data_IF_141329787950
#
_entry.id   IF_141329787950
#
_cell.length_a   1.000
_cell.length_b   1.000
_cell.length_c   1.000
_cell.angle_alpha   90.00
_cell.angle_beta   90.00
_cell.angle_gamma   90.00
#
_symmetry.space_group_name_H-M   'P 1'
#
loop_
_entity.id
_entity.type
_entity.pdbx_description
1 polymer ?
#
# COMPACT_ATOMS: atom_id res chain seq x y z
N UNK A 1 15.15 -27.64 -6.55
CA UNK A 1 14.64 -26.67 -6.02
C UNK A 1 14.35 -26.49 -4.95
N UNK A 2 13.78 -27.86 -4.59
CA UNK A 2 12.81 -28.15 -3.06
C UNK A 2 13.57 -28.53 -1.74
N UNK A 3 15.02 -29.19 -2.51
CA UNK A 3 15.89 -30.09 -1.15
C UNK A 3 16.74 -29.34 -1.04
N UNK A 4 17.41 -28.11 -1.57
CA UNK A 4 18.49 -26.57 -1.36
C UNK A 4 18.28 -26.16 0.04
N UNK A 5 17.06 -25.95 0.01
CA UNK A 5 16.09 -25.14 1.18
C UNK A 5 16.04 -26.00 2.50
N UNK A 6 16.24 -27.42 1.68
CA UNK A 6 16.40 -28.12 3.78
C UNK A 6 17.89 -28.45 3.83
N UNK A 7 18.22 -28.22 3.13
CA UNK A 7 20.21 -28.60 3.39
C UNK A 7 20.91 -27.36 4.48
N UNK A 8 20.40 -25.84 3.62
CA UNK A 8 20.84 -24.97 4.63
C UNK A 8 19.89 -24.61 5.80
N UNK A 9 20.39 -24.76 7.23
CA UNK A 9 20.23 -23.71 8.20
C UNK A 9 20.32 -22.59 8.17
N UNK A 10 19.20 -21.54 8.25
CA UNK A 10 18.83 -19.98 8.38
C UNK A 10 19.76 -19.61 9.77
N UNK A 11 20.70 -18.45 8.68
CA UNK A 11 22.20 -18.06 9.44
C UNK A 11 22.25 -16.83 10.12
N UNK A 12 21.08 -15.79 9.42
CA UNK A 12 20.80 -14.46 9.89
C UNK A 12 19.60 -14.54 10.54
N UNK A 13 19.40 -14.06 12.07
CA UNK A 13 17.85 -13.76 12.74
C UNK A 13 17.65 -12.42 12.53
N UNK A 14 16.29 -12.55 12.27
CA UNK A 14 15.51 -11.25 11.83
C UNK A 14 14.47 -11.30 12.63
N UNK A 15 13.67 -10.00 13.33
CA UNK A 15 12.33 -9.96 13.50
C UNK A 15 11.26 -9.72 12.72
N UNK A 16 10.04 -9.31 12.62
CA UNK A 16 9.03 -9.08 11.67
C UNK A 16 7.76 -8.61 12.64
N UNK A 17 6.54 -7.53 12.36
CA UNK A 17 5.69 -7.91 13.14
C UNK A 17 4.81 -7.84 11.90
N UNK A 18 3.73 -8.93 11.57
CA UNK A 18 2.68 -8.58 10.84
C UNK A 18 1.64 -8.77 11.61
N UNK A 19 0.75 -8.00 11.51
CA UNK A 19 -0.88 -7.87 11.40
C UNK A 19 -0.35 -8.01 13.31
N UNK A 20 0.01 -7.26 14.13
CA UNK A 20 0.39 -7.52 15.27
C UNK A 20 0.89 -8.99 16.21
N UNK A 21 1.26 -10.05 15.36
CA UNK A 21 2.20 -10.84 15.35
C UNK A 21 3.64 -10.98 15.34
N UNK A 22 4.24 -11.09 16.25
CA UNK A 22 5.72 -11.44 15.93
C UNK A 22 6.41 -12.39 15.23
N UNK A 23 7.00 -12.37 14.44
CA UNK A 23 7.99 -13.16 14.03
C UNK A 23 9.87 -13.14 14.05
N UNK A 24 9.69 -14.59 14.59
CA UNK A 24 11.34 -14.83 14.72
C UNK A 24 11.97 -15.43 13.71
N UNK A 25 12.25 -14.98 12.44
CA UNK A 25 12.93 -15.70 11.10
C UNK A 25 14.14 -16.08 11.22
N UNK A 26 14.27 -16.92 10.94
CA UNK A 26 16.17 -17.03 10.16
C UNK A 26 16.07 -17.37 8.63
N UNK A 27 17.04 -16.35 8.25
CA UNK A 27 17.11 -16.15 7.12
C UNK A 27 18.51 -16.86 6.14
N UNK A 28 18.81 -17.16 5.11
CA UNK A 28 20.03 -17.62 4.92
C UNK A 28 19.59 -17.35 2.98
N UNK A 29 21.02 -17.15 1.84
CA UNK A 29 20.97 -16.76 0.58
C UNK A 29 21.78 -18.22 0.05
N UNK A 30 21.51 -18.57 -1.64
CA UNK A 30 22.32 -19.27 -1.88
C UNK A 30 22.01 -18.70 -3.31
N UNK A 31 23.18 -19.18 -4.01
CA UNK A 31 23.49 -18.45 -5.50
C UNK A 31 22.69 -19.77 -6.31
N UNK A 32 21.46 -19.79 -6.97
CA UNK A 32 21.04 -20.89 -7.97
C UNK A 32 20.78 -20.45 -9.51
N UNK A 33 20.78 -21.46 -10.28
CA UNK A 33 20.91 -21.52 -11.86
C UNK A 33 19.15 -21.76 -12.03
N UNK A 34 18.27 -21.29 -13.03
CA UNK A 34 16.94 -22.10 -13.14
C UNK A 34 17.31 -23.00 -14.24
N UNK A 35 17.00 -24.11 -14.60
CA UNK A 35 16.84 -24.85 -15.78
C UNK A 35 16.54 -24.36 -16.96
N UNK A 36 15.18 -23.01 -17.11
CA UNK A 36 14.51 -23.11 -17.53
C UNK A 36 15.51 -21.19 -18.40
N UNK A 37 16.13 -20.93 -17.33
CA UNK A 37 16.77 -19.92 -17.29
C UNK A 37 18.31 -19.65 -17.30
N UNK A 38 18.98 -20.66 -18.54
CA UNK A 38 20.69 -21.07 -18.30
C UNK A 38 21.36 -19.77 -18.54
N UNK A 39 22.53 -19.75 -18.12
CA UNK A 39 23.08 -18.69 -18.61
C UNK A 39 23.26 -17.20 -17.21
N UNK A 40 22.23 -17.22 -16.29
CA UNK A 40 21.77 -16.48 -15.74
C UNK A 40 21.39 -16.75 -14.00
N UNK A 41 23.13 -16.33 -13.71
CA UNK A 41 22.94 -16.83 -11.74
C UNK A 41 21.69 -15.91 -11.41
N UNK A 42 21.37 -16.61 -10.30
CA UNK A 42 20.47 -15.72 -9.54
C UNK A 42 20.07 -16.00 -8.18
N UNK A 43 20.31 -15.21 -7.08
CA UNK A 43 20.14 -15.70 -5.69
C UNK A 43 18.61 -16.09 -5.07
N UNK A 44 19.15 -16.44 -4.45
CA UNK A 44 17.57 -17.35 -3.59
C UNK A 44 17.76 -17.26 -1.99
N UNK A 45 17.06 -16.15 -1.54
CA UNK A 45 16.92 -16.23 -0.38
C UNK A 45 15.77 -17.11 0.31
N UNK A 46 16.03 -17.75 1.51
CA UNK A 46 15.35 -19.05 1.90
C UNK A 46 15.32 -18.02 3.51
N UNK A 47 13.49 -18.17 3.92
CA UNK A 47 12.83 -17.70 4.94
C UNK A 47 12.44 -18.87 5.74
N UNK A 48 12.98 -19.12 7.11
CA UNK A 48 12.20 -20.03 8.03
C UNK A 48 11.34 -18.88 8.66
N UNK A 49 10.28 -19.45 9.48
CA UNK A 49 9.89 -19.09 10.54
C UNK A 49 8.04 -18.29 10.70
N UNK A 50 7.67 -17.62 9.04
CA UNK A 50 6.75 -17.69 8.70
C UNK A 50 5.49 -18.51 8.88
N UNK A 51 6.14 -19.86 8.55
CA UNK A 51 5.16 -21.35 8.57
C UNK A 51 5.97 -22.58 8.67
N UNK A 52 5.40 -23.88 8.37
CA UNK A 52 5.86 -25.21 8.19
C UNK A 52 7.39 -25.27 6.87
N UNK A 53 6.56 -24.58 5.62
CA UNK A 53 7.41 -24.90 4.90
C UNK A 53 8.13 -23.35 4.42
N UNK A 54 9.62 -23.47 4.41
CA UNK A 54 10.00 -22.56 4.22
C UNK A 54 10.18 -21.25 2.78
N UNK A 55 9.47 -20.33 2.85
CA UNK A 55 9.32 -19.19 1.90
C UNK A 55 10.88 -19.00 1.01
N UNK A 56 10.49 -18.60 -0.09
CA UNK A 56 11.82 -18.59 -1.10
C UNK A 56 11.48 -17.07 -2.08
N UNK A 57 12.24 -16.49 -1.80
CA UNK A 57 12.79 -15.41 -2.74
C UNK A 57 13.46 -15.44 -3.55
N UNK A 58 13.27 -15.50 -5.00
CA UNK A 58 13.85 -15.16 -6.01
C UNK A 58 14.28 -13.53 -7.06
N UNK A 59 15.84 -13.85 -6.81
CA UNK A 59 16.13 -12.12 -6.80
C UNK A 59 17.19 -12.24 -7.90
N UNK A 60 17.41 -10.90 -9.43
CA UNK A 60 18.81 -11.06 -9.21
C UNK A 60 19.40 -9.95 -8.75
N UNK A 61 19.09 -9.39 -7.79
CA UNK A 61 19.53 -8.46 -7.14
C UNK A 61 21.38 -8.98 -6.77
N UNK A 62 22.24 -8.64 -6.69
CA UNK A 62 23.68 -8.92 -6.05
C UNK A 62 23.41 -8.93 -4.45
N UNK A 63 24.24 -10.13 -3.66
CA UNK A 63 24.23 -10.26 -2.45
C UNK A 63 25.40 -10.34 -1.56
N UNK A 64 26.30 -9.33 -1.68
CA UNK A 64 27.25 -9.33 -1.08
C UNK A 64 27.26 -9.59 0.60
N UNK A 65 26.53 -8.99 1.32
CA UNK A 65 26.75 -8.56 2.75
C UNK A 65 24.99 -9.35 3.14
N UNK A 66 25.41 -9.51 4.69
CA UNK A 66 24.12 -9.79 5.07
C UNK A 66 23.16 -8.74 5.08
N UNK A 67 23.54 -7.38 5.19
CA UNK A 67 22.28 -5.98 4.58
C UNK A 67 21.83 -6.43 3.88
N UNK A 68 22.75 -6.86 2.81
CA UNK A 68 21.76 -6.97 1.26
C UNK A 68 20.48 -7.91 1.20
N UNK A 69 20.46 -8.93 2.36
CA UNK A 69 19.96 -10.00 2.26
C UNK A 69 18.78 -9.29 2.53
N UNK A 70 18.64 -8.75 3.87
CA UNK A 70 17.75 -7.97 4.90
C UNK A 70 17.06 -6.93 4.01
N UNK A 71 17.49 -6.40 3.19
CA UNK A 71 16.99 -5.01 2.18
C UNK A 71 16.22 -5.79 1.19
N UNK A 72 16.55 -6.71 0.34
CA UNK A 72 15.80 -7.74 0.16
C UNK A 72 14.89 -8.23 0.48
N UNK A 73 14.87 -8.50 1.81
CA UNK A 73 13.69 -9.78 2.30
C UNK A 73 12.64 -8.36 2.76
N UNK A 74 13.18 -7.33 2.94
CA UNK A 74 12.28 -6.07 3.62
C UNK A 74 11.46 -5.82 2.32
N UNK A 75 12.13 -5.49 1.37
CA UNK A 75 11.14 -4.68 0.09
C UNK A 75 10.44 -6.04 0.04
N UNK A 76 10.68 -7.28 0.17
CA UNK A 76 9.81 -8.34 -0.29
C UNK A 76 8.42 -8.06 0.72
N UNK A 77 8.57 -7.75 2.14
CA UNK A 77 7.83 -8.18 3.11
C UNK A 77 6.44 -6.46 3.01
N UNK A 78 7.55 -5.63 2.40
CA UNK A 78 6.77 -4.12 2.45
C UNK A 78 5.75 -4.53 0.57
N UNK A 79 5.93 -5.30 -0.03
CA UNK A 79 4.91 -5.62 -0.96
C UNK A 79 3.68 -5.92 -0.62
N UNK A 80 3.42 -6.65 0.61
CA UNK A 80 2.26 -6.27 1.27
C UNK A 80 1.27 -4.97 1.17
N UNK A 81 1.83 -4.19 0.91
CA UNK A 81 1.56 -2.51 1.37
C UNK A 81 0.88 -2.55 -0.09
N UNK A 82 1.01 -3.05 -1.45
CA UNK A 82 0.47 -3.09 -2.41
C UNK A 82 -1.09 -3.50 -2.36
N UNK A 83 -1.23 -4.76 -1.30
CA UNK A 83 -2.67 -5.30 -1.03
C UNK A 83 -3.61 -4.45 -0.30
N UNK A 84 -2.54 -3.66 1.19
CA UNK A 84 -3.27 -2.80 1.81
C UNK A 84 -3.88 -1.79 0.98
N UNK A 85 -3.13 -1.20 0.23
CA UNK A 85 -3.69 -0.10 -0.66
C UNK A 85 -4.81 -0.36 -2.18
N UNK A 86 -4.91 -1.85 -2.21
CA UNK A 86 -6.03 -2.01 -3.11
C UNK A 86 -7.41 -2.10 -2.23
N UNK A 87 -6.92 -2.66 -1.01
CA UNK A 87 -7.99 -2.46 0.42
C UNK A 87 -8.27 -1.05 0.48
N UNK A 88 -7.94 -0.02 0.42
CA UNK A 88 -8.20 1.41 1.12
C UNK A 88 -8.78 1.73 0.09
N UNK A 89 -9.03 1.26 -1.24
CA UNK A 89 -9.25 1.61 -2.44
C UNK A 89 -10.70 0.88 -2.60
N UNK A 90 -10.77 -0.10 -1.70
CA UNK A 90 -12.28 -1.21 -2.37
C UNK A 90 -13.28 -0.05 -0.87
N UNK A 91 -12.48 -0.56 0.13
CA UNK A 91 -13.15 -0.23 1.50
C UNK A 91 -13.53 1.38 1.39
N UNK A 92 -12.17 2.21 2.09
CA UNK A 92 -12.59 3.26 2.01
C UNK A 92 -12.94 4.07 1.13
N UNK A 93 -12.86 4.00 -0.57
CA UNK A 93 -13.47 4.74 -1.39
C UNK A 93 -14.87 4.04 -1.94
N UNK A 94 -14.87 3.09 -1.46
CA UNK A 94 -16.55 2.10 -2.06
C UNK A 94 -15.89 1.77 -3.45
N UNK A 95 -14.74 1.76 -3.73
CA UNK A 95 -14.94 1.73 -5.96
C UNK A 95 -15.51 0.40 -6.00
N UNK A 96 -15.75 -0.53 -5.42
CA UNK A 96 -16.94 -1.94 -5.75
C UNK A 96 -18.19 -1.65 -5.40
N UNK A 97 -18.56 -0.24 -5.24
CA UNK A 97 -20.00 -0.31 -5.14
C UNK A 97 -20.05 1.32 -6.20
N UNK A 98 -19.14 1.83 -6.77
CA UNK A 98 -19.61 2.84 -7.59
C UNK A 98 -20.11 1.90 -8.59
N UNK A 99 -21.56 2.67 -8.89
CA UNK A 99 -22.57 2.54 -10.33
C UNK A 99 -21.92 3.44 -11.63
N UNK A 100 -21.38 2.93 -12.28
CA UNK A 100 -21.30 3.74 -13.38
C UNK A 100 -21.54 3.04 -14.87
N UNK A 101 -22.39 3.44 -15.95
CA UNK A 101 -22.49 2.79 -17.01
C UNK A 101 -21.27 2.15 -18.17
N UNK A 102 -20.55 3.10 -18.22
CA UNK A 102 -19.13 2.90 -19.39
C UNK A 102 -18.03 2.30 -18.31
N UNK A 103 -16.71 1.91 -19.16
CA UNK A 103 -15.64 1.29 -18.93
C UNK A 103 -14.85 2.44 -18.90
N UNK A 104 -15.25 4.04 -19.67
CA UNK A 104 -14.70 5.21 -19.62
C UNK A 104 -14.50 5.77 -18.56
N UNK A 105 -15.87 5.73 -17.76
CA UNK A 105 -16.24 6.81 -16.43
C UNK A 105 -15.52 6.28 -15.42
N UNK A 106 -15.48 4.66 -15.71
CA UNK A 106 -14.65 3.93 -14.67
C UNK A 106 -13.23 4.18 -14.69
N UNK A 107 -12.51 4.14 -15.68
CA UNK A 107 -11.22 4.96 -15.50
C UNK A 107 -10.62 5.80 -15.27
N UNK A 108 -11.62 7.08 -15.64
CA UNK A 108 -11.44 8.29 -15.21
C UNK A 108 -11.72 8.66 -13.90
N UNK A 109 -12.24 8.30 -13.04
CA UNK A 109 -12.85 8.13 -11.66
C UNK A 109 -11.62 6.71 -10.81
N UNK A 110 -11.32 6.18 -11.07
CA UNK A 110 -9.64 4.96 -10.92
C UNK A 110 -8.89 5.97 -10.88
N UNK A 111 -8.40 6.58 -11.65
CA UNK A 111 -7.54 7.61 -12.10
C UNK A 111 -7.44 9.07 -11.20
N UNK A 112 -8.55 9.83 -10.83
CA UNK A 112 -9.16 10.26 -9.94
C UNK A 112 -8.35 10.10 -8.51
N UNK A 113 -9.21 8.93 -8.15
CA UNK A 113 -8.65 8.20 -7.01
C UNK A 113 -7.56 8.05 -6.64
N UNK A 114 -6.83 7.55 -7.30
CA UNK A 114 -5.17 7.25 -7.33
C UNK A 114 -4.68 8.51 -6.93
N UNK A 115 -4.74 9.49 -8.09
CA UNK A 115 -4.08 11.04 -7.65
C UNK A 115 -4.65 11.83 -6.22
N UNK A 116 -5.30 11.29 -5.79
CA UNK A 116 -6.13 11.68 -4.39
C UNK A 116 -5.30 11.09 -3.72
N UNK A 117 -5.04 9.52 -3.64
CA UNK A 117 -4.52 8.77 -2.89
C UNK A 117 -2.96 9.31 -2.67
N UNK A 118 -2.75 9.47 -3.93
CA UNK A 118 -1.09 10.07 -4.49
C UNK A 118 -1.03 11.18 -3.65
N UNK A 119 -1.56 12.06 -3.41
CA UNK A 119 -1.80 13.33 -2.88
C UNK A 119 -1.16 13.43 -1.66
N UNK A 120 -2.24 12.26 -0.72
CA UNK A 120 -2.61 11.65 0.75
C UNK A 120 -1.21 11.22 1.45
N UNK A 121 -0.85 9.91 0.51
CA UNK A 121 0.39 9.83 0.66
C UNK A 121 2.07 10.60 0.77
N UNK A 122 1.77 11.86 -0.35
CA UNK A 122 2.87 12.63 -0.02
C UNK A 122 3.08 13.36 1.07
N UNK A 123 1.74 13.80 1.42
CA UNK A 123 0.94 14.87 2.48
C UNK A 123 1.44 13.90 3.72
N UNK A 124 1.29 12.52 3.94
CA UNK A 124 1.44 11.86 5.26
C UNK A 124 2.93 11.99 5.21
N UNK A 125 3.83 11.74 4.01
CA UNK A 125 4.91 11.76 4.48
C UNK A 125 5.74 12.60 4.37
N UNK A 126 5.17 13.99 4.04
CA UNK A 126 5.63 15.50 5.02
C UNK A 126 5.57 15.84 6.19
N UNK A 127 4.42 14.75 6.61
CA UNK A 127 4.27 14.83 8.04
C UNK A 127 4.04 16.44 8.51
N UNK A 128 3.24 17.22 7.89
CA UNK A 128 3.20 18.82 8.61
C UNK A 128 2.40 18.89 9.76
N UNK A 129 1.86 19.66 10.14
CA UNK A 129 0.90 20.22 11.36
C UNK A 129 -0.47 19.92 10.84
N UNK A 130 -0.96 20.23 9.76
CA UNK A 130 -2.06 19.61 9.24
C UNK A 130 -2.50 18.37 9.26
N UNK A 131 -1.39 17.48 8.91
CA UNK A 131 -1.45 16.16 8.62
C UNK A 131 -1.75 15.65 9.91
N UNK A 132 -0.82 16.20 11.02
CA UNK A 132 -1.27 15.71 12.52
C UNK A 132 -2.53 16.09 12.99
N UNK A 133 -2.91 17.01 12.65
CA UNK A 133 -4.45 17.84 12.97
C UNK A 133 -5.60 16.88 12.27
N UNK A 134 -5.71 16.59 11.04
CA UNK A 134 -6.05 15.15 10.59
C UNK A 134 -6.18 13.87 10.71
N UNK A 135 -4.68 13.57 11.19
CA UNK A 135 -5.05 11.91 11.95
C UNK A 135 -5.05 12.25 13.53
N UNK A 136 -5.19 13.17 14.03
CA UNK A 136 -5.61 13.43 15.51
C UNK A 136 -7.26 13.57 15.38
N UNK A 137 -8.00 14.01 14.04
CA UNK A 137 -9.58 13.91 13.87
C UNK A 137 -9.76 12.27 13.58
N UNK A 138 -8.98 11.69 13.25
CA UNK A 138 -9.68 9.79 13.06
C UNK A 138 -9.82 9.52 14.31
N UNK A 139 -9.48 9.94 15.51
CA UNK A 139 -9.83 9.42 16.97
C UNK A 139 -11.31 9.29 16.62
N UNK A 140 -12.07 7.89 17.21
CA UNK A 140 -11.63 6.56 17.47
C UNK A 140 -11.70 5.16 16.57
N UNK A 141 -11.13 5.04 15.33
CA UNK A 141 -11.53 3.46 15.04
C UNK A 141 -10.10 2.84 15.75
N UNK A 142 -10.73 2.72 16.82
CA UNK A 142 -9.64 1.61 18.27
C UNK A 142 -9.62 0.73 17.12
N UNK A 143 -10.07 -0.04 16.49
CA UNK A 143 -9.29 -1.51 15.45
C UNK A 143 -8.39 -1.61 14.69
N UNK A 144 -8.00 0.21 14.71
CA UNK A 144 -6.98 0.41 13.38
C UNK A 144 -5.68 0.17 14.22
N UNK A 145 -5.42 0.37 15.95
CA UNK A 145 -3.97 0.74 16.53
C UNK A 145 -3.45 -0.17 15.81
N UNK A 146 -3.65 -1.64 15.62
CA UNK A 146 -2.90 -2.39 14.99
C UNK A 146 -2.43 -2.46 13.86
N UNK A 147 -2.89 -1.45 12.50
CA UNK A 147 -2.58 -1.56 11.34
C UNK A 147 -1.77 -0.38 11.20
N UNK A 148 -0.63 -0.74 11.02
CA UNK A 148 0.38 0.20 11.16
C UNK A 148 0.62 1.62 9.44
N UNK A 149 -0.60 0.99 8.62
CA UNK A 149 -1.13 2.08 7.37
C UNK A 149 -1.48 3.40 7.69
N UNK A 150 -0.61 4.69 7.74
CA UNK A 150 -1.83 5.36 8.01
C UNK A 150 -2.17 5.98 7.27
N UNK A 151 -2.81 5.42 5.98
CA UNK A 151 -3.70 6.08 4.84
C UNK A 151 -5.04 5.94 5.23
N UNK A 152 -5.69 5.02 5.97
CA UNK A 152 -6.63 4.61 6.39
C UNK A 152 -7.07 5.75 7.55
N UNK A 153 -6.33 6.06 8.26
CA UNK A 153 -6.90 7.35 9.35
C UNK A 153 -6.65 8.28 8.80
N UNK A 154 -5.90 8.58 7.46
CA UNK A 154 -5.74 10.01 7.24
C UNK A 154 -7.14 10.45 6.40
N UNK A 155 -7.61 9.35 5.64
CA UNK A 155 -8.34 9.08 4.49
C UNK A 155 -10.20 9.45 5.96
N UNK A 156 -10.00 8.48 6.68
CA UNK A 156 -11.09 8.90 7.78
C UNK A 156 -11.01 9.75 8.73
N UNK A 157 -10.02 10.46 8.59
CA UNK A 157 -9.71 12.24 8.92
C UNK A 157 -9.92 13.33 8.27
N UNK A 158 -9.86 13.08 7.21
CA UNK A 158 -10.36 13.97 6.41
C UNK A 158 -12.01 13.59 5.88
N UNK A 159 -12.67 12.46 6.02
CA UNK A 159 -13.86 11.89 5.94
C UNK A 159 -14.52 12.99 7.27
N UNK A 160 -14.23 12.57 8.63
CA UNK A 160 -14.95 13.45 9.41
C UNK A 160 -14.58 15.14 9.50
N UNK A 161 -12.91 15.43 9.06
CA UNK A 161 -13.46 16.90 8.78
C UNK A 161 -14.64 17.62 7.98
N UNK A 162 -14.91 16.51 7.00
CA UNK A 162 -15.42 17.26 5.83
C UNK A 162 -17.23 16.63 6.29
N UNK A 163 -17.28 16.09 7.37
CA UNK A 163 -18.79 15.75 7.58
C UNK A 163 -19.64 16.56 8.59
N UNK A 164 -18.65 17.94 8.79
CA UNK A 164 -19.36 18.91 9.57
C UNK A 164 -19.35 20.22 8.79
N UNK A 165 -19.28 19.73 7.12
CA UNK A 165 -18.82 20.70 6.06
C UNK A 165 -20.64 20.59 5.34
N UNK A 166 -22.13 21.57 5.68
CA UNK A 166 -23.30 21.50 5.70
C UNK A 166 -23.53 21.79 4.47
N UNK A 167 -22.48 22.48 3.75
CA UNK A 167 -22.90 22.62 2.30
C UNK A 167 -21.91 22.30 0.95
N UNK A 168 -21.36 21.63 1.26
CA UNK A 168 -20.68 20.89 0.92
C UNK A 168 -19.96 21.64 -0.98
N UNK A 169 -19.95 20.98 -2.00
CA UNK A 169 -19.63 21.16 -3.31
C UNK A 169 -20.40 22.53 -4.18
N UNK A 170 -21.92 22.79 -3.23
CA UNK A 170 -22.53 24.03 -3.69
C UNK A 170 -22.18 25.41 -4.12
N UNK A 171 -21.15 25.76 -2.87
CA UNK A 171 -20.02 26.64 -3.00
C UNK A 171 -19.40 26.90 -3.90
N UNK A 172 -18.94 25.79 -4.67
CA UNK A 172 -18.09 25.81 -5.84
C UNK A 172 -18.75 25.61 -7.26
N UNK A 173 -20.09 25.23 -7.15
CA UNK A 173 -20.60 25.37 -8.30
C UNK A 173 -21.02 26.60 -8.71
N UNK A 174 -19.71 27.96 -9.40
CA UNK A 174 -20.49 29.10 -10.19
C UNK A 174 -21.58 28.89 -10.95
N UNK A 175 -23.06 29.00 -10.18
CA UNK A 175 -23.77 28.86 -11.29
C UNK A 175 -23.96 29.91 -12.34
N UNK A 176 -23.50 29.52 -13.36
CA UNK A 176 -23.61 31.19 -14.56
C UNK A 176 -24.85 31.24 -15.08
N UNK A 177 -24.79 32.39 -14.40
CA UNK A 177 -26.40 33.44 -14.82
C UNK A 177 -26.09 33.71 -16.02
N UNK A 178 -26.81 32.71 -16.76
CA UNK A 178 -27.38 33.26 -18.49
C UNK A 178 -28.13 34.37 -18.28
N UNK A 179 -27.89 35.74 -18.12
CA UNK A 179 -28.61 36.77 -18.69
C UNK A 179 -29.83 36.57 -19.50
N UNK A 180 -31.24 36.48 -19.45
CA UNK A 180 -32.31 36.27 -19.64
C UNK A 180 -32.44 36.82 -20.77
N UNK A 181 -32.54 36.48 -22.35
CA UNK A 181 -33.26 37.39 -23.27
C UNK A 181 -32.47 38.51 -24.13
N UNK A 182 -31.79 37.54 -25.36
CA UNK A 182 -31.76 38.33 -26.51
C UNK A 182 -33.00 38.94 -26.75
N UNK A 183 -33.74 39.97 -26.62
CA UNK A 183 -34.65 40.71 -27.05
C UNK A 183 -34.26 40.32 -28.53
N UNK A 184 -34.59 39.74 -29.15
CA UNK A 184 -34.70 39.58 -30.80
C UNK A 184 -36.22 40.90 -31.41
N UNK A 185 -35.80 41.80 -31.57
CA UNK A 185 -36.65 42.95 -32.04
C UNK A 185 -36.14 42.91 -33.81
#
# INVERSE_FOLDING_TARGET
MPDLAKRRKGKINFRTEIQGKEYNLKVSHIKVELPVLKGTPLNMIVVYGYGEKPMKLLTNHAVKSKEDVLRILKGYITRWRIEELFRVQKEEFHLEKTRTMTLSSMRILYTIMNCIIGHYSLSIEKNTCHTQVVLARARPSNALAKIKFYLYRFIRGVSKILSYDTAGIKYFHRIEQRSSQLSLW
#
